data_IF_473483930114
#
_entry.id   IF_473483930114
#
_cell.length_a   1.000
_cell.length_b   1.000
_cell.length_c   1.000
_cell.angle_alpha   90.00
_cell.angle_beta   90.00
_cell.angle_gamma   90.00
#
_symmetry.space_group_name_H-M   'P 1'
#
loop_
_entity.id
_entity.type
_entity.pdbx_description
1 polymer ?
#
# COMPACT_ATOMS: atom_id res chain seq x y z
N UNK A 1 8.14 -4.34 -13.85
CA UNK A 1 8.55 -4.66 -15.25
C UNK A 1 7.97 -3.69 -14.99
N UNK A 2 8.07 -2.22 -15.89
CA UNK A 2 8.59 -0.83 -15.54
C UNK A 2 7.65 -0.78 -16.94
N UNK A 3 6.14 -0.41 -16.87
CA UNK A 3 5.19 0.27 -18.10
C UNK A 3 5.93 1.59 -18.92
N UNK A 4 5.71 1.28 -20.07
CA UNK A 4 6.30 1.82 -21.44
C UNK A 4 5.31 3.23 -21.59
N UNK A 5 3.62 2.99 -21.06
CA UNK A 5 2.59 3.97 -21.10
C UNK A 5 1.94 3.47 -19.88
N UNK A 6 1.63 4.79 -19.58
CA UNK A 6 0.23 4.80 -18.05
C UNK A 6 1.40 4.72 -16.99
N UNK A 7 0.74 3.73 -15.80
CA UNK A 7 0.65 3.86 -14.32
C UNK A 7 0.08 2.25 -14.14
N UNK A 8 0.89 1.51 -13.73
CA UNK A 8 0.34 0.25 -12.61
C UNK A 8 -0.14 1.21 -11.56
N UNK A 9 -1.53 0.13 -11.23
CA UNK A 9 -2.18 0.40 -9.94
C UNK A 9 -2.22 -0.38 -9.18
N UNK A 10 -2.41 -0.64 -7.98
CA UNK A 10 -3.18 -1.39 -7.25
C UNK A 10 -3.93 -0.82 -5.73
N UNK A 11 -5.12 -1.78 -5.98
CA UNK A 11 -5.87 -1.05 -4.18
C UNK A 11 -5.45 -2.33 -3.82
N UNK A 12 -5.21 -2.07 -2.35
CA UNK A 12 -5.15 -2.58 -1.25
C UNK A 12 -6.23 -2.46 -0.37
N UNK A 13 -6.95 -3.33 0.09
CA UNK A 13 -8.36 -3.10 1.31
C UNK A 13 -7.72 -3.98 2.21
N UNK A 14 -7.70 -3.31 3.42
CA UNK A 14 -6.93 -3.69 4.61
C UNK A 14 -7.50 -3.92 5.76
N UNK A 15 -7.15 -4.69 6.54
CA UNK A 15 -7.03 -4.72 8.22
C UNK A 15 -5.97 -4.83 9.22
N UNK A 16 -5.78 -4.06 9.88
CA UNK A 16 -4.95 -3.52 11.15
C UNK A 16 -4.75 -4.99 11.80
N UNK A 17 -3.55 -5.69 12.01
CA UNK A 17 -3.31 -6.57 13.24
C UNK A 17 -3.49 -6.37 14.47
N UNK A 18 -3.10 -6.81 15.58
CA UNK A 18 -3.00 -6.41 16.96
C UNK A 18 -1.69 -6.08 17.05
N UNK A 19 -0.65 -6.40 15.89
CA UNK A 19 0.93 -6.11 15.89
C UNK A 19 1.17 -5.13 15.12
N UNK A 20 0.47 -4.37 14.91
CA UNK A 20 0.41 -3.20 13.98
C UNK A 20 1.33 -2.23 14.55
N UNK A 21 2.69 -2.03 13.22
CA UNK A 21 3.33 -1.13 13.54
C UNK A 21 3.35 0.25 12.86
N UNK A 22 2.84 1.50 13.46
CA UNK A 22 2.68 2.61 12.85
C UNK A 22 3.60 3.48 11.80
N UNK A 23 4.59 3.14 12.72
CA UNK A 23 5.76 3.76 12.13
C UNK A 23 6.09 3.17 11.02
N UNK A 24 6.43 1.89 11.00
CA UNK A 24 6.71 1.04 9.84
C UNK A 24 6.08 1.26 8.35
N UNK A 25 4.41 1.38 8.88
CA UNK A 25 3.28 1.87 7.77
C UNK A 25 3.97 3.04 7.13
N UNK A 26 3.84 4.16 7.97
CA UNK A 26 4.10 5.30 7.54
C UNK A 26 5.15 5.55 6.51
N UNK A 27 6.20 4.63 7.15
CA UNK A 27 7.51 4.51 6.18
C UNK A 27 7.31 3.75 5.06
N UNK A 28 6.99 2.72 5.01
CA UNK A 28 6.78 1.88 3.98
C UNK A 28 5.98 2.85 3.09
N UNK A 29 4.71 3.32 3.23
CA UNK A 29 4.60 4.45 2.28
C UNK A 29 4.97 6.03 1.72
N UNK A 30 5.84 6.08 2.90
CA UNK A 30 7.08 7.35 2.59
C UNK A 30 8.12 6.56 1.47
N UNK A 31 8.84 5.31 1.42
CA UNK A 31 9.63 4.89 0.61
C UNK A 31 8.88 4.87 -0.77
N UNK A 32 7.97 4.06 -0.86
CA UNK A 32 7.25 3.82 -1.88
C UNK A 32 6.93 5.45 -2.84
N UNK A 33 7.12 6.35 -2.21
CA UNK A 33 6.54 7.84 -2.68
C UNK A 33 8.28 8.33 -3.14
N UNK A 34 8.94 7.92 -2.33
CA UNK A 34 10.25 8.31 -2.74
C UNK A 34 10.72 7.80 -4.09
N UNK A 35 10.28 6.21 -4.75
CA UNK A 35 10.28 5.37 -5.66
C UNK A 35 9.13 6.24 -6.75
N UNK A 36 8.86 7.20 -6.62
CA UNK A 36 7.71 7.69 -8.35
C UNK A 36 6.39 6.93 -7.76
N UNK A 37 6.12 6.57 -6.48
CA UNK A 37 4.78 6.14 -6.07
C UNK A 37 3.87 6.53 -5.72
N UNK A 38 2.74 7.21 -6.43
CA UNK A 38 1.76 8.12 -5.65
C UNK A 38 0.86 7.15 -5.20
N UNK A 39 0.85 7.90 -3.74
CA UNK A 39 -0.16 6.46 -2.72
C UNK A 39 -1.27 7.37 -2.01
N UNK A 40 -2.61 7.04 -2.29
CA UNK A 40 -3.66 7.59 -1.46
C UNK A 40 -4.29 6.72 -0.24
N UNK A 41 -4.20 7.38 0.79
CA UNK A 41 -4.65 6.44 2.00
C UNK A 41 -5.87 7.19 2.11
N UNK A 42 -6.95 5.62 2.63
CA UNK A 42 -8.51 6.33 2.58
C UNK A 42 -8.63 5.70 4.08
N UNK A 43 -9.42 6.00 5.36
CA UNK A 43 -10.19 5.20 6.26
C UNK A 43 -11.38 4.81 5.57
N UNK A 44 -11.75 3.73 6.05
CA UNK A 44 -12.80 2.69 5.58
C UNK A 44 -13.48 2.73 6.47
N UNK A 45 -15.03 2.92 5.67
CA UNK A 45 -16.07 2.25 7.06
C UNK A 45 -17.34 0.99 6.43
N UNK A 46 -17.08 0.82 7.45
CA UNK A 46 -18.17 -0.89 7.18
C UNK A 46 -17.52 -1.87 7.57
N UNK A 47 -17.64 -3.13 7.50
CA UNK A 47 -17.51 -4.15 7.91
C UNK A 47 -16.41 -5.24 7.50
N UNK A 48 -15.80 -4.69 5.99
CA UNK A 48 -15.09 -5.29 4.82
C UNK A 48 -13.72 -4.66 4.97
N UNK A 49 -13.32 -3.55 5.51
CA UNK A 49 -11.70 -2.99 5.48
C UNK A 49 -12.03 -1.99 6.28
N UNK A 50 -10.71 -1.79 7.07
CA UNK A 50 -10.74 -0.44 7.91
C UNK A 50 -9.67 0.50 7.01
N UNK A 51 -8.82 -0.06 6.59
CA UNK A 51 -7.81 0.85 5.50
C UNK A 51 -7.87 1.18 4.32
N UNK A 52 -7.76 1.63 3.31
CA UNK A 52 -7.42 1.02 2.23
C UNK A 52 -6.23 2.12 1.46
N UNK A 53 -5.14 1.44 0.92
CA UNK A 53 -3.97 2.06 -0.33
C UNK A 53 -4.36 1.79 -1.77
N UNK A 54 -4.65 2.95 -2.51
CA UNK A 54 -4.73 3.23 -3.42
C UNK A 54 -2.95 3.47 -4.26
N UNK A 55 -2.04 3.17 -4.65
CA UNK A 55 -1.05 2.83 -4.79
C UNK A 55 -0.57 3.00 -6.72
N UNK A 56 -0.02 3.96 -6.99
CA UNK A 56 0.50 3.90 -8.53
C UNK A 56 1.51 4.50 -8.91
N UNK A 57 1.94 3.53 -9.83
CA UNK A 57 3.58 3.79 -10.04
C UNK A 57 3.77 3.23 -11.44
N UNK A 58 5.42 3.81 -12.46
CA UNK A 58 5.72 3.49 -13.60
C UNK A 58 6.52 1.71 -13.36
N UNK A 59 6.50 0.89 -12.05
CA UNK A 59 7.11 -0.24 -11.91
C UNK A 59 6.37 -1.08 -10.87
N UNK A 60 5.87 -2.02 -11.21
CA UNK A 60 4.92 -3.03 -10.48
C UNK A 60 5.62 -3.29 -9.57
N UNK A 61 7.53 -3.54 -9.59
CA UNK A 61 7.77 -3.93 -8.03
C UNK A 61 7.98 -2.78 -7.12
N UNK A 62 8.09 -1.80 -7.67
CA UNK A 62 7.79 -0.55 -6.45
C UNK A 62 6.36 -1.03 -5.92
N UNK A 63 5.07 -1.26 -6.28
CA UNK A 63 3.52 -2.01 -5.73
C UNK A 63 3.99 -2.91 -4.90
N UNK A 64 4.94 -3.63 -5.61
CA UNK A 64 4.59 -5.21 -4.77
C UNK A 64 5.41 -4.60 -3.22
N UNK A 65 6.44 -3.81 -3.58
CA UNK A 65 7.39 -3.59 -2.47
C UNK A 65 6.54 -2.86 -1.52
N UNK A 66 5.61 -2.31 -1.71
CA UNK A 66 4.81 -1.21 -0.63
C UNK A 66 3.92 -2.55 -0.48
N UNK A 67 3.69 -3.07 -0.84
CA UNK A 67 2.05 -4.44 -0.43
C UNK A 67 3.67 -5.15 0.80
N UNK A 68 3.99 -5.94 0.05
CA UNK A 68 5.25 -6.54 1.01
C UNK A 68 5.66 -5.97 2.33
N UNK A 69 5.63 -4.80 1.79
CA UNK A 69 6.05 -3.62 3.38
C UNK A 69 4.59 -3.79 4.10
N UNK A 70 3.90 -3.24 3.86
CA UNK A 70 2.73 -2.63 4.64
C UNK A 70 2.14 -4.31 5.56
N UNK A 71 2.36 -5.13 4.63
CA UNK A 71 2.14 -6.87 5.37
C UNK A 71 3.08 -6.92 6.38
N UNK A 72 4.39 -6.45 6.61
CA UNK A 72 5.19 -6.98 7.49
C UNK A 72 5.27 -5.96 8.91
N UNK A 73 4.92 -5.14 8.55
CA UNK A 73 4.14 -3.66 9.34
C UNK A 73 2.81 -3.97 9.87
N UNK A 74 1.96 -5.53 9.78
CA UNK A 74 1.04 -5.32 10.35
C UNK A 74 -0.36 -5.46 9.66
N UNK A 75 -0.21 -4.99 8.52
CA UNK A 75 -1.16 -4.93 7.76
C UNK A 75 -2.01 -6.10 7.19
N UNK A 76 -3.53 -6.37 7.72
CA UNK A 76 -3.29 -7.72 6.59
C UNK A 76 -4.55 -7.42 5.35
N UNK A 77 -3.66 -7.62 3.99
CA UNK A 77 -4.21 -7.36 2.87
C UNK A 77 -5.86 -8.03 2.62
N UNK A 78 -6.97 -7.89 2.42
CA UNK A 78 -8.04 -8.72 2.86
C UNK A 78 -8.88 -8.69 0.99
N UNK A 79 -8.87 -7.57 -0.11
CA UNK A 79 -9.25 -7.49 -1.08
C UNK A 79 -7.92 -6.60 -1.97
#
# INVERSE_FOLDING_TARGET
MRMEAGLAVVHLFCKPTPSLDREAVVAAVKAAEADDCQVITAAMLGHKADVAFMALAPDWRTLRTLQTSLQHAGIDIVD
#
